data_IF_576486347595
#
_entry.id   IF_576486347595
#
_cell.length_a   1.000
_cell.length_b   1.000
_cell.length_c   1.000
_cell.angle_alpha   90.00
_cell.angle_beta   90.00
_cell.angle_gamma   90.00
#
_symmetry.space_group_name_H-M   'P 1'
#
loop_
_entity.id
_entity.type
_entity.pdbx_description
1 polymer ?
#
# COMPACT_ATOMS: atom_id res chain seq x y z
N UNK A 1 -0.61 -22.87 7.62
CA UNK A 1 -0.62 -21.77 7.33
C UNK A 1 0.95 -20.85 7.91
N UNK A 2 1.27 -20.34 7.15
CA UNK A 2 2.73 -19.59 7.48
C UNK A 2 1.96 -17.68 7.80
N UNK A 3 2.11 -17.67 9.43
CA UNK A 3 1.86 -16.59 10.09
C UNK A 3 2.99 -15.78 9.33
N UNK A 4 2.45 -14.64 8.63
CA UNK A 4 3.31 -13.62 7.89
C UNK A 4 4.04 -13.02 9.44
N UNK A 5 5.81 -13.27 9.12
CA UNK A 5 6.28 -12.19 10.26
C UNK A 5 5.78 -10.54 10.39
N UNK A 6 5.84 -10.97 11.74
CA UNK A 6 5.62 -9.30 12.21
C UNK A 6 6.54 -8.42 11.99
N UNK A 7 6.36 -8.36 10.49
CA UNK A 7 7.91 -7.01 9.81
C UNK A 7 6.83 -5.72 10.24
N UNK A 8 7.96 -5.07 10.45
CA UNK A 8 8.11 -3.65 10.68
C UNK A 8 7.13 -3.15 9.73
N UNK A 9 6.65 -2.12 9.35
CA UNK A 9 6.66 -1.28 8.00
C UNK A 9 7.74 -0.66 7.80
N UNK A 10 8.42 -0.91 6.80
CA UNK A 10 9.18 -0.15 5.93
C UNK A 10 8.68 1.34 5.47
N UNK A 11 9.43 2.03 4.68
CA UNK A 11 9.63 3.16 4.54
C UNK A 11 8.82 3.08 3.02
N UNK A 12 8.96 2.13 2.40
CA UNK A 12 8.89 1.10 1.12
C UNK A 12 7.57 0.99 1.67
N UNK A 13 7.45 -0.10 2.52
CA UNK A 13 5.97 -0.29 3.05
C UNK A 13 4.73 1.20 2.95
N UNK A 14 5.31 1.87 4.07
CA UNK A 14 4.54 2.85 3.48
C UNK A 14 4.69 3.99 2.09
N UNK A 15 5.62 3.78 1.90
CA UNK A 15 5.69 4.49 -0.04
C UNK A 15 4.37 3.37 -0.90
N UNK A 16 4.69 2.53 -0.87
CA UNK A 16 3.29 1.49 -1.50
C UNK A 16 2.19 1.60 -1.21
N UNK A 17 1.64 2.21 0.30
CA UNK A 17 0.46 2.19 0.54
C UNK A 17 0.07 3.34 0.62
N UNK A 18 0.94 4.55 0.14
CA UNK A 18 0.55 5.93 -0.64
C UNK A 18 0.30 5.89 -2.05
N UNK A 19 1.09 4.80 -3.16
CA UNK A 19 1.14 4.82 -3.95
C UNK A 19 -0.55 4.08 -4.45
N UNK A 20 -0.89 3.12 -3.75
CA UNK A 20 -2.53 2.22 -3.53
C UNK A 20 -3.74 3.63 -3.00
N UNK A 21 -3.33 4.58 -1.88
CA UNK A 21 -4.60 5.53 -1.55
C UNK A 21 -4.51 6.58 -2.67
N UNK A 22 -3.27 6.83 -3.59
CA UNK A 22 -3.65 7.75 -4.27
C UNK A 22 -4.39 6.95 -5.62
N UNK A 23 -4.45 5.80 -5.89
CA UNK A 23 -5.23 5.41 -7.27
C UNK A 23 -6.29 4.83 -6.80
N UNK A 24 -6.42 4.83 -5.66
CA UNK A 24 -7.95 5.09 -4.86
C UNK A 24 -9.06 5.90 -5.06
N UNK A 25 -7.90 7.21 -4.98
CA UNK A 25 -8.77 8.48 -4.75
C UNK A 25 -8.45 9.14 -6.35
N UNK A 26 -7.81 8.46 -7.43
CA UNK A 26 -7.87 8.94 -8.96
C UNK A 26 -9.19 8.19 -9.06
N UNK A 27 -9.29 6.45 -8.98
CA UNK A 27 -10.29 5.76 -9.15
C UNK A 27 -11.90 6.15 -8.73
N UNK A 28 -12.01 7.51 -7.59
CA UNK A 28 -13.29 7.41 -6.58
C UNK A 28 -13.39 6.45 -5.58
N UNK A 29 -12.63 5.78 -4.96
CA UNK A 29 -12.96 4.20 -4.39
C UNK A 29 -12.62 4.40 -3.13
N UNK A 30 -13.38 4.29 -2.83
CA UNK A 30 -13.71 4.32 -0.74
C UNK A 30 -13.18 2.65 -1.22
N UNK A 31 -12.49 2.86 1.10
CA UNK A 31 -12.52 1.59 1.58
C UNK A 31 -13.60 0.99 1.65
N UNK A 32 -14.60 1.64 1.93
CA UNK A 32 -16.02 0.61 2.58
C UNK A 32 -16.74 0.14 1.41
N UNK A 33 -16.78 0.58 0.23
CA UNK A 33 -17.08 0.40 -1.16
C UNK A 33 -16.37 -0.85 -2.00
N UNK A 34 -15.25 -1.59 -1.22
CA UNK A 34 -14.68 -2.62 -1.67
C UNK A 34 -13.88 -3.48 -1.20
N UNK A 35 -14.16 -3.00 0.79
CA UNK A 35 -13.67 -4.46 1.41
C UNK A 35 -15.13 -5.59 1.40
N UNK A 36 -15.93 -5.35 1.12
CA UNK A 36 -16.39 -6.53 0.48
C UNK A 36 -16.29 -7.58 -0.79
N UNK A 37 -15.41 -6.75 -1.19
CA UNK A 37 -14.53 -7.50 -2.39
C UNK A 37 -13.18 -8.39 -2.41
N UNK A 38 -12.94 -8.03 -1.10
CA UNK A 38 -11.45 -8.58 -0.98
C UNK A 38 -12.19 -10.06 0.62
N UNK A 39 -11.11 -10.53 0.85
CA UNK A 39 -10.83 -11.50 1.66
C UNK A 39 -10.31 -10.50 2.57
N UNK A 40 -10.04 -9.61 3.33
CA UNK A 40 -9.73 -8.97 3.57
C UNK A 40 -10.78 -8.17 4.97
N UNK A 41 -10.94 -7.80 6.32
CA UNK A 41 -11.44 -7.00 6.85
C UNK A 41 -10.98 -5.37 7.11
N UNK A 42 -12.40 -4.25 6.90
CA UNK A 42 -11.97 -3.51 7.02
C UNK A 42 -11.28 -2.58 7.73
N UNK A 43 -10.66 -3.39 9.32
CA UNK A 43 -9.75 -2.56 9.69
C UNK A 43 -8.57 -2.92 9.54
N UNK A 44 -8.45 -4.27 9.00
CA UNK A 44 -6.98 -4.67 8.07
C UNK A 44 -6.69 -3.86 7.22
N UNK A 45 -7.36 -3.63 6.19
CA UNK A 45 -7.39 -2.74 4.81
C UNK A 45 -6.81 -1.27 5.45
N UNK A 46 -7.67 -0.80 5.84
CA UNK A 46 -7.37 0.73 6.56
C UNK A 46 -5.80 0.90 7.19
N UNK A 47 -5.88 -0.66 7.81
CA UNK A 47 -4.07 -0.70 8.73
C UNK A 47 -3.10 -0.36 7.69
N UNK A 48 -3.36 -1.35 6.33
CA UNK A 48 -2.51 -1.59 5.44
C UNK A 48 -2.01 -0.38 4.47
N UNK A 49 -3.42 0.45 4.44
CA UNK A 49 -3.60 1.69 3.26
C UNK A 49 -2.92 2.39 4.33
N UNK A 50 -2.90 2.58 5.43
CA UNK A 50 -1.94 3.76 6.58
C UNK A 50 -0.46 3.06 6.68
N UNK A 51 -0.01 2.03 5.98
CA UNK A 51 1.07 1.63 5.63
C UNK A 51 1.64 1.28 7.51
N UNK A 52 0.41 0.80 8.80
CA UNK A 52 1.07 0.58 9.52
C UNK A 52 1.13 -0.94 9.76
N UNK A 53 0.53 -1.79 8.89
CA UNK A 53 1.21 -2.89 8.58
C UNK A 53 1.91 -3.36 7.07
N UNK A 54 2.35 -4.62 7.04
CA UNK A 54 2.85 -4.86 5.82
C UNK A 54 2.11 -5.85 4.82
N UNK A 55 1.88 -5.49 3.63
CA UNK A 55 1.09 -6.05 2.98
C UNK A 55 1.91 -7.42 2.47
N UNK A 56 1.67 -8.89 2.68
CA UNK A 56 1.96 -10.05 2.28
C UNK A 56 1.62 -9.88 0.82
N UNK A 57 2.18 -10.66 -0.35
CA UNK A 57 2.28 -11.20 -1.73
C UNK A 57 0.62 -11.15 -2.19
N UNK A 58 -0.54 -12.05 -1.17
CA UNK A 58 -1.75 -12.04 -1.65
C UNK A 58 -2.27 -10.78 -1.36
N UNK A 59 -2.65 -10.08 -0.43
CA UNK A 59 -2.99 -8.93 -0.27
C UNK A 59 -2.49 -7.89 -1.21
N UNK A 60 -1.07 -7.52 -1.81
CA UNK A 60 -0.81 -6.87 -2.49
C UNK A 60 -1.77 -7.11 -3.69
N UNK A 61 -1.80 -8.03 -4.51
CA UNK A 61 -2.43 -8.83 -5.27
C UNK A 61 -3.93 -8.81 -5.12
N UNK A 62 -4.42 -8.78 -4.46
CA UNK A 62 -5.95 -8.74 -4.25
C UNK A 62 -6.03 -7.31 -4.32
N UNK A 63 -5.71 -6.15 -3.46
CA UNK A 63 -5.39 -4.84 -3.74
C UNK A 63 -5.42 -4.50 -4.80
N UNK A 64 -4.64 -4.59 -5.81
CA UNK A 64 -3.68 -4.28 -7.39
C UNK A 64 -5.27 -4.87 -7.91
N UNK A 65 -5.53 -5.99 -7.94
CA UNK A 65 -6.41 -6.46 -8.85
C UNK A 65 -7.93 -5.40 -8.59
N UNK A 66 -8.17 -5.23 -7.47
CA UNK A 66 -9.50 -4.49 -7.27
C UNK A 66 -9.42 -3.52 -7.93
N UNK A 67 -8.05 -2.73 -8.23
CA UNK A 67 -7.71 -1.17 -8.39
C UNK A 67 -7.52 -0.92 -9.91
N UNK A 68 -7.23 -2.72 -10.48
CA UNK A 68 -7.01 -3.25 -12.11
C UNK A 68 -5.30 -2.01 -12.10
N UNK A 69 -4.41 -2.10 -11.23
CA UNK A 69 -3.30 -2.17 -11.63
C UNK A 69 -2.26 -3.18 -11.42
N UNK A 70 -1.24 -3.24 -11.55
CA UNK A 70 0.09 -4.49 -11.91
C UNK A 70 0.68 -3.48 -10.24
N UNK A 71 0.80 -4.42 -9.29
CA UNK A 71 1.77 -5.11 -8.20
C UNK A 71 3.06 -4.20 -8.30
N UNK A 72 3.94 -4.87 -9.89
CA UNK A 72 4.90 -4.64 -10.24
C UNK A 72 5.01 -3.50 -10.42
N UNK A 73 4.11 -2.36 -11.03
CA UNK A 73 4.01 -0.97 -11.03
C UNK A 73 3.76 0.24 -9.66
N UNK A 74 3.20 -0.73 -9.01
CA UNK A 74 2.71 -0.09 -7.15
C UNK A 74 4.20 -0.07 -6.90
N UNK A 75 4.95 -1.29 -7.02
CA UNK A 75 6.71 -1.22 -6.44
C UNK A 75 7.31 -0.09 -7.27
N UNK A 76 7.35 -0.19 -8.24
CA UNK A 76 8.32 1.12 -8.71
C UNK A 76 8.50 2.02 -8.33
N UNK A 77 6.88 2.54 -8.69
CA UNK A 77 6.44 3.94 -8.19
C UNK A 77 6.51 3.90 -6.37
N UNK A 78 6.18 3.27 -5.89
CA UNK A 78 6.99 3.01 -4.40
C UNK A 78 8.46 3.73 -3.82
N UNK A 79 9.42 2.63 -5.12
CA UNK A 79 10.64 2.95 -5.09
C UNK A 79 11.17 3.90 -5.16
N UNK A 80 10.68 4.87 -6.33
CA UNK A 80 10.61 6.08 -6.76
C UNK A 80 10.80 7.36 -5.88
N UNK A 81 9.35 6.88 -5.31
CA UNK A 81 8.78 8.00 -4.01
C UNK A 81 9.61 8.00 -2.59
N UNK A 82 9.87 6.34 -2.64
CA UNK A 82 10.97 6.23 -1.36
C UNK A 82 12.62 6.99 -1.46
N UNK A 83 13.26 6.98 -3.05
CA UNK A 83 14.33 7.26 -3.28
C UNK A 83 13.98 8.92 -3.01
N UNK A 84 13.24 9.69 -3.76
CA UNK A 84 13.06 10.99 -3.46
C UNK A 84 12.79 11.75 -2.82
N UNK A 85 12.17 11.26 -1.75
CA UNK A 85 12.32 11.46 -0.24
C UNK A 85 13.61 11.69 0.97
N UNK A 86 14.73 11.30 0.02
CA UNK A 86 16.02 11.95 0.50
C UNK A 86 15.69 13.27 1.10
N UNK A 87 16.48 13.52 2.96
CA UNK A 87 16.62 14.85 2.88
C UNK A 87 16.79 15.58 2.74
N UNK A 88 16.50 16.62 2.58
CA UNK A 88 16.48 18.06 1.30
C UNK A 88 17.70 18.71 2.70
N UNK A 89 18.57 18.27 2.67
CA UNK A 89 19.43 19.09 3.49
C UNK A 89 18.93 20.80 3.66
N UNK A 90 18.40 20.60 5.04
CA UNK A 90 18.47 22.04 5.45
C UNK A 90 19.98 22.84 5.82
N UNK A 91 20.46 23.26 4.58
CA UNK A 91 21.41 24.22 4.83
C UNK A 91 20.76 25.51 5.79
N UNK A 92 21.51 25.61 6.69
CA UNK A 92 21.19 27.03 7.21
C UNK A 92 22.68 27.64 6.90
#
# INVERSE_FOLDING_TARGET
MARGENSDPTPMTRAAAAVIRAQMNVLQITQADRVRDTSMSQPMMSRLLKGYNVFDLAQLDEVCALLKIDPADVLVRARENATSRAPRHQEK
#
